data_IF_139674010341
#
_entry.id   IF_139674010341
#
_cell.length_a   1.000
_cell.length_b   1.000
_cell.length_c   1.000
_cell.angle_alpha   90.00
_cell.angle_beta   90.00
_cell.angle_gamma   90.00
#
_symmetry.space_group_name_H-M   'P 1'
#
loop_
_entity.id
_entity.type
_entity.pdbx_description
1 polymer ?
#
# COMPACT_ATOMS: atom_id res chain seq x y z
N UNK A 1 -11.79 -13.78 9.48
CA UNK A 1 -11.81 -13.89 8.18
C UNK A 1 -12.38 -13.57 7.03
N UNK A 2 -12.09 -12.33 5.96
CA UNK A 2 -12.72 -11.54 5.34
C UNK A 2 -13.46 -12.37 4.12
N UNK A 3 -14.84 -12.09 3.48
CA UNK A 3 -15.19 -12.49 2.58
C UNK A 3 -14.41 -12.67 1.27
N UNK A 4 -12.95 -11.67 0.77
CA UNK A 4 -12.73 -11.58 0.02
C UNK A 4 -11.53 -12.92 0.18
N UNK A 5 -11.07 -13.02 0.95
CA UNK A 5 -10.29 -14.36 1.25
C UNK A 5 -11.09 -15.51 1.35
N UNK A 6 -12.34 -15.39 1.78
CA UNK A 6 -12.92 -17.02 1.41
C UNK A 6 -13.27 -17.19 0.10
N UNK A 7 -13.41 -16.63 -0.68
CA UNK A 7 -13.88 -16.09 -2.27
C UNK A 7 -12.36 -16.63 -3.11
N UNK A 8 -11.11 -16.25 -3.03
CA UNK A 8 -10.01 -16.14 -3.22
C UNK A 8 -9.39 -17.76 -2.73
N UNK A 9 -10.09 -18.56 -1.96
CA UNK A 9 -9.77 -19.91 -1.66
C UNK A 9 -10.43 -20.69 -2.29
N UNK A 10 -11.70 -20.42 -2.85
CA UNK A 10 -12.83 -21.09 -3.30
C UNK A 10 -12.39 -21.27 -4.80
N UNK A 11 -12.53 -19.97 -5.44
CA UNK A 11 -12.32 -19.75 -6.65
C UNK A 11 -10.90 -19.26 -7.55
N UNK A 12 -10.52 -19.07 -6.82
CA UNK A 12 -8.66 -18.85 -7.02
C UNK A 12 -8.39 -16.97 -7.06
N UNK A 13 -9.40 -16.22 -7.15
CA UNK A 13 -10.05 -14.54 -6.98
C UNK A 13 -10.77 -14.53 -5.89
N UNK A 14 -10.56 -12.71 -5.94
CA UNK A 14 -11.58 -12.38 -5.02
C UNK A 14 -12.49 -11.12 -6.68
N UNK A 15 -13.71 -11.29 -6.60
CA UNK A 15 -14.77 -10.19 -7.59
C UNK A 15 -14.91 -9.07 -6.53
N UNK A 16 -14.91 -9.30 -5.40
CA UNK A 16 -15.08 -8.36 -4.56
C UNK A 16 -13.87 -7.31 -4.38
N UNK A 17 -12.46 -7.68 -4.21
CA UNK A 17 -11.30 -7.08 -4.58
C UNK A 17 -10.90 -6.50 -6.09
N UNK A 18 -11.22 -7.65 -6.79
CA UNK A 18 -11.17 -6.86 -7.81
C UNK A 18 -11.68 -5.73 -8.40
N UNK A 19 -13.42 -5.89 -8.18
CA UNK A 19 -14.19 -4.68 -8.35
C UNK A 19 -13.45 -2.70 -7.33
N UNK A 20 -13.28 -3.50 -6.40
CA UNK A 20 -12.53 -2.77 -5.40
C UNK A 20 -11.34 -1.73 -5.81
N UNK A 21 -10.09 -2.79 -5.75
CA UNK A 21 -9.17 -2.36 -6.65
C UNK A 21 -8.97 -1.34 -7.75
N UNK A 22 -9.79 -1.68 -8.61
CA UNK A 22 -9.79 -0.89 -10.32
C UNK A 22 -10.87 0.36 -9.74
N UNK A 23 -11.19 0.38 -9.26
CA UNK A 23 -11.95 1.81 -8.85
C UNK A 23 -10.87 2.78 -7.67
N UNK A 24 -10.25 2.28 -6.86
CA UNK A 24 -9.58 3.22 -5.87
C UNK A 24 -7.77 3.50 -6.34
N UNK A 25 -7.52 4.35 -6.87
CA UNK A 25 -6.29 4.90 -6.75
C UNK A 25 -5.09 4.78 -5.82
N UNK A 26 -5.74 4.86 -4.35
CA UNK A 26 -5.04 4.22 -3.55
C UNK A 26 -4.44 3.48 -3.46
N UNK A 27 -4.41 2.38 -4.59
CA UNK A 27 -4.32 0.44 -4.15
C UNK A 27 -3.02 0.64 -5.07
N UNK A 28 -1.92 0.12 -5.12
CA UNK A 28 -1.00 0.32 -6.28
C UNK A 28 -1.69 -0.73 -7.45
N UNK A 29 -2.42 -1.67 -7.37
CA UNK A 29 -2.49 -2.79 -8.34
C UNK A 29 -3.36 -1.55 -9.09
N UNK A 30 -3.62 -0.35 -9.25
CA UNK A 30 -4.34 0.23 -9.72
C UNK A 30 -3.38 1.20 -11.08
N UNK A 31 -2.51 1.14 -10.54
CA UNK A 31 -1.19 2.06 -10.80
C UNK A 31 -0.35 0.60 -11.74
N UNK A 32 -0.83 -0.51 -12.06
CA UNK A 32 0.12 -1.22 -13.02
C UNK A 32 -0.09 -1.73 -14.49
N UNK A 33 0.51 -1.15 -15.34
CA UNK A 33 0.37 -1.65 -16.55
C UNK A 33 1.60 -2.74 -17.18
N UNK A 34 1.66 -2.83 -18.77
CA UNK A 34 2.74 -3.73 -19.48
C UNK A 34 3.63 -2.58 -20.09
N UNK A 35 4.99 -3.27 -19.62
CA UNK A 35 6.01 -2.25 -20.01
C UNK A 35 6.18 -2.36 -21.42
N UNK A 36 6.68 -1.01 -22.29
CA UNK A 36 6.24 -1.14 -23.59
C UNK A 36 7.59 -1.47 -24.08
N UNK A 37 8.74 -2.40 -23.18
CA UNK A 37 10.10 -2.68 -24.03
C UNK A 37 10.12 -3.66 -24.44
N UNK A 38 10.26 -4.29 -25.29
CA UNK A 38 10.10 -4.99 -26.94
C UNK A 38 10.58 -6.21 -26.48
N UNK A 39 11.45 -6.60 -25.43
CA UNK A 39 11.51 -7.75 -25.35
C UNK A 39 10.79 -8.44 -24.51
N UNK A 40 10.09 -8.22 -23.30
CA UNK A 40 9.42 -9.47 -22.53
C UNK A 40 8.03 -8.20 -22.00
N UNK A 41 7.17 -8.75 -22.53
CA UNK A 41 5.73 -8.49 -21.90
C UNK A 41 5.81 -8.80 -20.24
N UNK A 42 6.37 -7.81 -19.47
CA UNK A 42 6.17 -8.08 -18.17
C UNK A 42 5.11 -6.48 -17.17
N UNK A 43 4.34 -7.15 -16.52
CA UNK A 43 3.79 -6.12 -16.17
C UNK A 43 5.42 -5.33 -14.66
N UNK A 44 4.68 -3.95 -15.22
CA UNK A 44 5.93 -2.60 -14.17
C UNK A 44 4.81 -1.70 -13.52
N UNK A 45 4.96 -1.69 -12.09
CA UNK A 45 4.50 -0.57 -11.30
C UNK A 45 4.63 0.98 -12.10
N UNK A 46 3.68 1.76 -12.17
CA UNK A 46 3.96 3.38 -12.48
C UNK A 46 3.86 3.94 -11.26
N UNK A 47 4.58 4.41 -10.92
CA UNK A 47 4.69 6.02 -9.84
C UNK A 47 3.36 6.50 -9.47
N UNK A 48 2.87 6.52 -8.50
CA UNK A 48 1.71 7.03 -7.54
C UNK A 48 1.76 8.34 -7.45
N UNK A 49 1.32 9.09 -7.83
CA UNK A 49 0.84 10.33 -7.05
C UNK A 49 1.02 10.42 -5.58
N UNK A 50 1.73 11.59 -5.34
CA UNK A 50 1.77 11.51 -3.62
C UNK A 50 0.38 11.64 -2.86
N UNK A 51 -0.17 11.74 -3.22
CA UNK A 51 -1.79 12.05 -2.50
C UNK A 51 -2.19 10.70 -2.34
N UNK A 52 -1.74 10.18 -3.45
CA UNK A 52 -2.30 8.82 -3.44
C UNK A 52 -1.62 7.34 -2.60
N UNK A 53 -0.16 7.77 -2.55
CA UNK A 53 0.58 7.17 -1.35
C UNK A 53 0.07 7.23 0.08
N UNK A 54 0.24 8.23 0.37
CA UNK A 54 -0.68 8.34 1.14
C UNK A 54 -1.82 7.98 1.91
N UNK A 55 -2.77 8.16 1.06
CA UNK A 55 -4.24 8.10 1.01
C UNK A 55 -3.99 5.68 1.19
N UNK A 56 -2.79 5.49 0.92
CA UNK A 56 -2.84 3.87 0.89
C UNK A 56 -2.24 3.50 2.15
N UNK A 57 -1.04 4.75 2.54
CA UNK A 57 -0.53 4.33 4.22
C UNK A 57 -1.58 4.68 5.08
N UNK A 58 -2.49 5.45 4.95
CA UNK A 58 -3.46 5.19 5.66
C UNK A 58 -4.47 4.37 5.49
N UNK A 59 -4.58 3.58 4.67
CA UNK A 59 -5.66 2.97 4.56
C UNK A 59 -5.09 1.54 4.99
N UNK A 60 -3.89 1.32 4.81
CA UNK A 60 -2.98 0.33 5.54
C UNK A 60 -3.13 0.28 7.16
N UNK A 61 -3.02 1.39 7.74
CA UNK A 61 -3.31 1.80 8.75
C UNK A 61 -3.94 1.46 9.51
N UNK A 62 -5.31 1.97 9.17
CA UNK A 62 -7.03 1.60 9.52
C UNK A 62 -7.51 0.25 9.10
N UNK A 63 -6.90 -0.86 8.34
CA UNK A 63 -7.07 -2.07 7.61
C UNK A 63 -6.24 -2.51 8.96
N UNK A 64 -5.17 -2.51 9.55
CA UNK A 64 -4.64 -3.05 10.48
C UNK A 64 -4.98 -3.14 12.17
N UNK A 65 -5.60 -1.62 12.22
CA UNK A 65 -6.42 -1.32 13.02
C UNK A 65 -8.12 -1.85 13.49
N UNK A 66 -8.72 -1.68 12.34
CA UNK A 66 -9.79 -2.68 12.27
C UNK A 66 -9.81 -4.16 12.65
N UNK A 67 -8.19 -4.98 12.13
CA UNK A 67 -8.29 -6.60 11.94
C UNK A 67 -7.84 -6.91 13.57
N UNK A 68 -6.63 -5.90 14.21
CA UNK A 68 -6.18 -6.72 15.32
C UNK A 68 -6.35 -5.60 16.55
N UNK A 69 -7.27 -4.98 16.56
CA UNK A 69 -8.83 -3.84 17.68
C UNK A 69 -7.65 -3.84 18.94
N UNK A 70 -7.99 -4.52 19.48
CA UNK A 70 -7.45 -4.14 21.08
C UNK A 70 -5.67 -4.46 21.07
N UNK A 71 -5.13 -5.43 20.03
CA UNK A 71 -3.55 -5.99 19.81
C UNK A 71 -3.34 -5.35 19.04
N UNK A 72 -3.71 -4.49 18.83
CA UNK A 72 -3.11 -3.44 17.43
C UNK A 72 -1.66 -2.70 17.95
N UNK A 73 -0.80 -2.52 17.55
CA UNK A 73 0.93 -2.04 17.35
C UNK A 73 0.81 -1.09 15.75
N UNK A 74 1.94 -0.53 16.18
CA UNK A 74 2.04 0.51 15.52
C UNK A 74 2.98 -0.24 14.43
N UNK A 75 3.60 -1.38 14.65
CA UNK A 75 4.23 -2.19 13.85
C UNK A 75 3.33 -2.70 12.94
N UNK A 76 2.19 -3.26 13.52
CA UNK A 76 1.67 -4.20 12.59
C UNK A 76 1.65 -4.12 10.98
N UNK A 77 1.35 -3.16 10.18
CA UNK A 77 1.38 -2.70 9.03
C UNK A 77 2.57 -2.48 8.54
N UNK A 78 3.49 -2.67 8.87
CA UNK A 78 5.07 -2.87 8.66
C UNK A 78 5.28 -4.35 8.05
N UNK A 79 5.03 -4.77 9.61
CA UNK A 79 4.48 -6.35 9.50
C UNK A 79 4.15 -6.76 8.63
N UNK A 80 2.59 -7.04 8.15
CA UNK A 80 2.45 -7.29 6.67
C UNK A 80 2.69 -7.23 5.68
N UNK A 81 2.81 -5.71 5.57
CA UNK A 81 3.80 -4.83 4.13
C UNK A 81 5.26 -5.98 3.46
N UNK A 82 6.09 -6.41 5.08
CA UNK A 82 6.83 -6.56 4.83
C UNK A 82 7.30 -8.27 4.34
N UNK A 83 5.45 -9.07 4.57
CA UNK A 83 6.35 -10.42 4.20
C UNK A 83 5.42 -10.15 2.79
N UNK A 84 4.61 -9.54 2.37
CA UNK A 84 4.43 -9.33 0.87
C UNK A 84 5.63 -8.65 -0.13
N UNK A 85 6.80 -7.80 0.83
CA UNK A 85 7.38 -7.13 -0.33
C UNK A 85 8.57 -8.08 -0.63
N UNK A 86 8.49 -7.92 -2.30
CA UNK A 86 9.25 -8.67 -3.31
C UNK A 86 8.56 -9.10 -4.02
N UNK A 87 7.14 -9.28 -3.99
CA UNK A 87 5.80 -9.99 -4.72
C UNK A 87 5.15 -9.06 -4.87
N UNK A 88 5.31 -8.01 -4.57
CA UNK A 88 4.35 -6.73 -5.31
C UNK A 88 4.73 -5.83 -6.31
N UNK A 89 4.12 -6.06 -7.40
CA UNK A 89 4.30 -4.89 -8.58
C UNK A 89 3.61 -3.82 -8.47
N UNK A 90 5.07 -3.17 -8.26
CA UNK A 90 4.61 -1.74 -7.79
C UNK A 90 6.06 -0.55 -7.77
N UNK A 91 6.07 0.63 -8.17
CA UNK A 91 7.11 1.21 -9.07
C UNK A 91 8.30 1.58 -7.46
N UNK A 92 9.44 1.50 -7.72
CA UNK A 92 10.15 1.71 -6.68
C UNK A 92 10.68 2.35 -5.75
N UNK A 93 10.16 3.88 -6.22
CA UNK A 93 9.77 5.43 -5.44
C UNK A 93 8.79 5.12 -4.67
N UNK A 94 7.72 4.28 -5.04
CA UNK A 94 6.49 4.12 -4.40
C UNK A 94 6.87 3.34 -3.00
N UNK A 95 7.60 2.00 -3.61
CA UNK A 95 7.63 1.06 -2.64
C UNK A 95 8.53 1.65 -1.26
N UNK A 96 9.65 2.40 -1.61
CA UNK A 96 10.51 3.26 -1.08
C UNK A 96 9.82 3.61 0.29
N UNK A 97 8.79 4.75 -0.08
CA UNK A 97 8.31 6.07 0.08
C UNK A 97 7.41 5.23 1.23
N UNK A 98 6.48 4.33 0.98
CA UNK A 98 5.40 3.51 1.74
C UNK A 98 6.46 2.97 2.56
N UNK A 99 7.27 2.12 2.45
CA UNK A 99 8.26 1.40 3.59
C UNK A 99 8.47 2.49 4.78
N UNK A 100 9.62 3.57 3.99
CA UNK A 100 9.64 4.83 4.76
C UNK A 100 8.38 5.40 5.85
N UNK A 101 7.19 5.52 5.49
CA UNK A 101 6.21 5.94 6.15
C UNK A 101 6.22 4.47 7.32
N UNK A 102 5.94 3.56 6.47
CA UNK A 102 5.65 2.18 7.68
C UNK A 102 6.56 2.11 8.91
N UNK A 103 7.83 2.62 8.12
CA UNK A 103 8.31 2.11 9.45
C UNK A 103 8.97 3.17 10.38
N UNK A 104 8.44 4.84 9.83
CA UNK A 104 8.74 5.59 10.77
C UNK A 104 7.26 5.21 11.87
N UNK A 105 6.27 5.15 11.51
CA UNK A 105 5.15 4.70 12.03
C UNK A 105 5.34 3.73 13.22
N UNK A 106 6.43 2.73 13.00
CA UNK A 106 6.60 1.64 13.53
C UNK A 106 7.24 2.11 14.98
N UNK A 107 8.41 2.68 14.48
CA UNK A 107 9.23 3.29 15.28
C UNK A 107 8.99 4.87 16.39
N UNK A 108 8.44 5.85 16.24
CA UNK A 108 8.19 6.80 16.28
C UNK A 108 6.80 7.35 16.33
N UNK A 109 5.83 6.69 15.88
CA UNK A 109 4.29 6.47 16.36
C UNK A 109 3.78 7.62 15.45
N UNK A 110 2.03 7.65 15.82
CA UNK A 110 1.34 8.23 14.43
C UNK A 110 1.94 9.89 14.53
N UNK A 111 1.90 10.41 15.39
CA UNK A 111 2.08 12.00 15.91
C UNK A 111 2.99 12.26 14.99
N UNK A 112 3.94 11.40 15.26
CA UNK A 112 5.65 12.38 14.33
C UNK A 112 5.34 11.77 13.03
N UNK A 113 4.89 10.47 12.21
CA UNK A 113 4.49 10.18 11.40
C UNK A 113 3.49 11.27 10.04
N UNK A 114 2.44 11.62 11.13
CA UNK A 114 1.43 12.83 10.37
C UNK A 114 2.19 13.80 10.26
N UNK A 115 3.02 14.01 11.41
CA UNK A 115 3.65 15.41 11.16
C UNK A 115 4.69 15.36 10.31
N UNK A 116 5.28 14.52 10.10
CA UNK A 116 6.07 14.10 8.75
C UNK A 116 5.40 14.91 7.23
N UNK A 117 4.28 13.91 7.31
CA UNK A 117 3.60 13.93 6.09
C UNK A 117 3.63 15.33 5.66
N UNK A 118 2.74 15.99 6.72
CA UNK A 118 2.28 17.48 6.51
C UNK A 118 3.75 18.46 6.24
N UNK A 119 4.19 18.42 7.28
CA UNK A 119 5.38 18.98 6.88
C UNK A 119 6.17 18.99 5.43
N UNK A 120 7.03 17.87 5.23
CA UNK A 120 7.98 17.11 4.44
C UNK A 120 7.48 16.90 3.14
N UNK A 121 6.35 16.04 3.14
CA UNK A 121 5.67 15.67 1.99
C UNK A 121 4.63 16.14 1.17
N UNK A 122 3.78 17.05 1.98
CA UNK A 122 2.37 17.71 1.49
C UNK A 122 3.28 19.09 1.21
N UNK A 123 4.20 19.54 1.69
CA UNK A 123 5.30 20.84 1.13
C UNK A 123 5.73 20.76 -0.32
N UNK A 124 6.37 19.65 -0.29
CA UNK A 124 7.41 19.36 -1.32
C UNK A 124 6.23 19.49 -2.56
N UNK A 125 5.20 18.51 -2.13
CA UNK A 125 4.04 18.03 -3.83
C UNK A 125 4.76 17.32 -4.15
N UNK A 126 5.50 16.22 -4.16
CA UNK A 126 6.53 14.75 -4.80
C UNK A 126 7.37 14.10 -3.98
N UNK A 127 7.87 13.21 -5.06
CA UNK A 127 8.48 12.31 -4.09
C UNK A 127 9.69 11.97 -5.20
#
# INVERSE_FOLDING_TARGET
RSPNNAQREHEGYSSAWLHHKGRNRHHYEYWIDYSSKKDTPELVGMKMPLKYVIEMFCDRVAASKTYNKEKYTDADSLKYYMRGRGHYVIHPDTDELLHKLLEMLAQKGEDETFSYIKKELLTKKGY
#
